data_IF_234855510251
#
_entry.id   IF_234855510251
#
_cell.length_a   1.000
_cell.length_b   1.000
_cell.length_c   1.000
_cell.angle_alpha   90.00
_cell.angle_beta   90.00
_cell.angle_gamma   90.00
#
_symmetry.space_group_name_H-M   'P 1'
#
loop_
_entity.id
_entity.type
_entity.pdbx_description
1 polymer ?
#
# COMPACT_ATOMS: atom_id res chain seq x y z
N UNK A 1 -2.28 55.59 16.20
CA UNK A 1 -3.97 55.10 15.01
C UNK A 1 -3.69 55.30 14.12
N UNK A 2 -4.15 54.36 13.45
CA UNK A 2 -5.21 54.19 11.98
C UNK A 2 -4.66 53.00 11.34
N UNK A 3 -5.98 52.42 11.23
CA UNK A 3 -6.50 51.56 10.30
C UNK A 3 -7.41 51.84 9.39
N UNK A 4 -6.85 51.29 8.49
CA UNK A 4 -7.31 51.51 6.71
C UNK A 4 -7.93 49.93 6.35
N UNK A 5 -9.00 49.82 5.95
CA UNK A 5 -9.83 48.83 5.67
C UNK A 5 -10.52 48.74 4.29
N UNK A 6 -10.48 47.98 3.34
CA UNK A 6 -10.65 47.52 2.20
C UNK A 6 -10.88 46.18 2.15
N UNK A 7 -11.44 45.71 1.80
CA UNK A 7 -13.10 45.63 1.14
C UNK A 7 -13.17 45.91 -0.15
N UNK A 8 -13.14 44.73 -0.72
CA UNK A 8 -14.09 44.12 -2.33
C UNK A 8 -14.17 42.80 -2.06
N UNK A 9 -15.01 42.03 -1.53
CA UNK A 9 -16.50 42.34 -2.47
C UNK A 9 -16.73 41.50 -4.09
N UNK A 10 -17.22 40.20 -4.25
CA UNK A 10 -18.16 39.27 -5.02
C UNK A 10 -17.10 39.22 -6.27
N UNK A 11 -17.52 38.21 -7.48
CA UNK A 11 -18.52 37.13 -7.61
C UNK A 11 -18.43 36.20 -8.26
N UNK A 12 -19.54 35.27 -7.76
CA UNK A 12 -19.93 33.45 -7.75
C UNK A 12 -20.15 33.02 -9.43
N UNK A 13 -19.57 32.03 -9.38
CA UNK A 13 -20.26 30.79 -10.45
C UNK A 13 -20.37 29.74 -9.90
N UNK A 14 -21.58 29.37 -10.44
CA UNK A 14 -21.96 27.63 -9.85
C UNK A 14 -21.66 26.69 -11.12
N UNK A 15 -20.90 25.52 -11.32
CA UNK A 15 -21.64 24.92 -12.14
C UNK A 15 -21.90 23.48 -11.56
N UNK A 16 -22.98 23.12 -11.42
CA UNK A 16 -23.52 21.65 -10.76
C UNK A 16 -23.42 20.88 -12.57
N UNK A 17 -22.73 19.44 -12.15
CA UNK A 17 -23.31 18.94 -12.95
C UNK A 17 -23.94 17.42 -12.32
N UNK A 18 -25.61 17.40 -12.69
CA UNK A 18 -25.68 16.38 -12.40
C UNK A 18 -25.76 15.38 -13.36
N UNK A 19 -25.67 14.29 -13.30
CA UNK A 19 -25.76 12.69 -14.17
C UNK A 19 -26.06 11.92 -13.25
N UNK A 20 -27.69 11.70 -13.31
CA UNK A 20 -28.81 10.59 -12.32
C UNK A 20 -28.90 9.54 -13.37
N UNK A 21 -29.67 8.33 -13.00
CA UNK A 21 -30.40 7.33 -13.82
C UNK A 21 -29.49 6.17 -14.75
N UNK A 22 -29.91 4.96 -14.13
CA UNK A 22 -31.13 4.09 -14.19
C UNK A 22 -30.50 3.01 -13.29
N UNK A 23 -31.24 2.58 -12.70
CA UNK A 23 -31.10 1.25 -11.50
C UNK A 23 -32.22 -0.10 -13.27
N UNK A 24 -31.58 -0.90 -12.95
CA UNK A 24 -32.78 -2.28 -13.73
C UNK A 24 -32.65 -3.28 -12.79
N UNK A 25 -34.09 -3.78 -12.66
CA UNK A 25 -34.64 -4.84 -11.68
C UNK A 25 -34.21 -6.42 -12.96
N UNK A 26 -35.06 -7.61 -12.24
CA UNK A 26 -34.93 -8.44 -10.62
C UNK A 26 -35.19 -9.68 -10.78
N UNK A 27 -35.50 -10.67 -10.24
CA UNK A 27 -36.18 -11.35 -10.25
C UNK A 27 -34.93 -13.04 -11.08
N UNK A 28 -35.26 -14.42 -10.27
CA UNK A 28 -35.87 -15.01 -9.46
C UNK A 28 -35.29 -16.60 -9.46
N UNK A 29 -35.56 -17.76 -8.79
CA UNK A 29 -35.54 -18.17 -7.31
C UNK A 29 -35.55 -19.73 -6.82
N UNK A 30 -35.49 -20.11 -5.94
CA UNK A 30 -35.27 -21.40 -5.38
C UNK A 30 -34.80 -22.54 -5.48
N UNK A 31 -34.45 -23.14 -4.19
CA UNK A 31 -34.13 -24.99 -3.67
C UNK A 31 -33.78 -25.37 -4.98
N UNK A 32 -32.74 -26.89 -4.40
CA UNK A 32 -33.12 -27.18 -2.83
C UNK A 32 -31.61 -28.20 -2.47
N UNK A 33 -32.24 -28.25 -1.04
CA UNK A 33 -30.77 -29.30 -0.52
C UNK A 33 -30.77 -30.80 -0.46
N UNK A 34 -29.62 -31.25 -0.23
CA UNK A 34 -29.43 -32.66 0.14
C UNK A 34 -27.85 -32.63 0.54
N UNK A 35 -27.37 -32.55 1.87
CA UNK A 35 -26.58 -33.38 2.50
C UNK A 35 -25.39 -34.25 1.98
N UNK A 36 -24.40 -34.45 3.72
CA UNK A 36 -23.23 -35.16 3.82
C UNK A 36 -23.15 -36.47 3.27
N UNK A 37 -21.88 -37.09 2.98
CA UNK A 37 -21.23 -37.74 3.63
C UNK A 37 -19.81 -37.71 3.49
N UNK A 38 -18.83 -37.83 3.96
CA UNK A 38 -17.41 -37.53 3.33
C UNK A 38 -16.98 -38.92 4.02
N UNK A 39 -15.21 -39.89 3.29
CA UNK A 39 -14.50 -40.67 3.81
C UNK A 39 -13.23 -40.17 2.84
N UNK A 40 -12.00 -40.62 3.67
CA UNK A 40 -10.92 -40.30 2.93
C UNK A 40 -10.26 -41.51 1.94
N UNK A 41 -9.54 -41.14 0.96
CA UNK A 41 -8.66 -41.78 0.48
C UNK A 41 -7.48 -41.29 -0.80
N UNK A 42 -6.40 -41.38 -0.56
CA UNK A 42 -5.13 -41.32 -1.35
C UNK A 42 -5.11 -41.50 -2.39
N UNK A 43 -5.19 -40.74 -3.50
CA UNK A 43 -4.88 -41.05 -4.53
C UNK A 43 -3.75 -39.84 -5.40
N UNK A 44 -2.88 -40.41 -5.79
CA UNK A 44 -1.61 -39.43 -5.86
C UNK A 44 -2.34 -38.98 -7.24
N UNK A 45 -2.82 -37.74 -7.91
CA UNK A 45 -2.72 -37.18 -8.60
C UNK A 45 -1.94 -35.59 -9.00
N UNK A 46 -0.89 -35.92 -9.85
CA UNK A 46 -0.12 -34.47 -10.54
C UNK A 46 -1.29 -33.48 -10.66
N UNK A 47 -2.06 -32.80 -9.98
CA UNK A 47 -2.55 -31.78 -10.59
C UNK A 47 -1.56 -30.85 -11.43
N UNK A 48 -2.02 -31.22 -12.99
CA UNK A 48 -1.98 -30.39 -13.89
C UNK A 48 -2.21 -28.77 -13.38
N UNK A 49 -0.94 -27.81 -13.56
CA UNK A 49 -0.92 -26.64 -12.70
C UNK A 49 -2.33 -25.79 -13.59
N UNK A 50 -2.88 -24.83 -12.95
CA UNK A 50 -3.78 -24.19 -13.13
C UNK A 50 -3.70 -22.87 -14.01
N UNK A 51 -3.63 -23.39 -15.12
CA UNK A 51 -2.43 -22.41 -15.50
C UNK A 51 -2.81 -21.04 -16.48
N UNK A 52 -3.01 -20.21 -15.02
CA UNK A 52 -3.55 -18.96 -15.50
C UNK A 52 -3.29 -18.27 -13.80
N UNK A 53 -2.41 -19.03 -12.45
CA UNK A 53 -2.61 -18.66 -11.20
C UNK A 53 -1.35 -17.32 -11.16
N UNK A 54 -1.78 -16.03 -10.49
CA UNK A 54 -0.51 -15.26 -10.80
C UNK A 54 1.02 -15.27 -10.01
N UNK A 55 2.20 -15.48 -10.93
CA UNK A 55 3.87 -15.71 -10.16
C UNK A 55 3.42 -14.65 -9.00
N UNK A 56 4.36 -15.48 -7.65
CA UNK A 56 4.11 -14.37 -6.98
C UNK A 56 5.71 -14.83 -6.01
N UNK A 57 6.19 -13.55 -5.89
CA UNK A 57 7.61 -13.50 -5.30
C UNK A 57 7.62 -13.29 -3.90
N UNK A 58 8.84 -13.66 -3.03
CA UNK A 58 9.04 -13.30 -1.35
C UNK A 58 9.57 -11.83 -1.77
N UNK A 59 9.58 -10.67 -0.60
CA UNK A 59 9.69 -9.50 -1.04
C UNK A 59 10.64 -9.30 0.58
N UNK A 60 11.50 -8.90 0.85
CA UNK A 60 12.88 -8.61 1.84
C UNK A 60 12.83 -7.12 1.77
N UNK A 61 13.76 -6.79 2.61
CA UNK A 61 13.94 -5.36 2.91
C UNK A 61 15.19 -5.25 4.14
N UNK A 62 16.46 -5.04 3.54
CA UNK A 62 17.57 -4.39 4.54
C UNK A 62 18.24 -3.48 4.32
N UNK A 63 18.48 -3.11 5.75
CA UNK A 63 17.78 -3.24 7.22
C UNK A 63 16.64 -3.31 7.19
N UNK A 64 15.91 -4.48 7.96
CA UNK A 64 14.47 -4.08 8.12
C UNK A 64 14.10 -2.83 8.71
N UNK A 65 14.77 -2.09 10.06
CA UNK A 65 14.23 -1.17 10.59
C UNK A 65 15.21 0.15 9.97
N UNK A 66 14.68 1.46 10.07
CA UNK A 66 15.26 2.40 9.92
C UNK A 66 14.93 3.67 10.82
N UNK A 67 15.69 4.34 11.57
CA UNK A 67 15.45 5.26 12.47
C UNK A 67 15.58 7.19 12.09
N UNK A 68 14.35 7.71 11.99
CA UNK A 68 13.95 8.98 11.45
C UNK A 68 13.77 10.09 12.35
N UNK A 69 14.04 11.04 11.65
CA UNK A 69 13.75 12.47 12.60
C UNK A 69 14.37 12.95 13.21
N UNK A 70 14.34 14.34 13.23
CA UNK A 70 15.99 15.18 13.65
C UNK A 70 16.26 14.78 14.60
N UNK A 71 15.43 14.48 16.16
CA UNK A 71 15.59 13.58 17.41
C UNK A 71 15.83 12.25 17.49
N UNK A 72 15.70 11.29 16.49
CA UNK A 72 15.31 9.95 16.23
C UNK A 72 14.01 9.33 16.79
N UNK A 73 12.80 9.98 16.99
CA UNK A 73 11.77 10.25 17.37
C UNK A 73 10.58 8.97 16.87
N UNK A 74 11.26 9.16 15.27
CA UNK A 74 10.58 7.60 14.57
C UNK A 74 11.16 6.84 14.22
N UNK A 75 11.01 5.73 14.53
CA UNK A 75 11.61 4.10 14.38
C UNK A 75 10.47 3.32 13.52
N UNK A 76 10.55 3.19 12.15
CA UNK A 76 9.74 2.56 10.89
C UNK A 76 10.56 0.96 10.74
N UNK A 77 9.78 0.38 11.30
CA UNK A 77 10.13 -1.19 10.86
C UNK A 77 9.46 -1.97 9.45
N UNK A 78 10.24 -2.29 8.59
CA UNK A 78 9.46 -2.67 7.19
C UNK A 78 9.29 -4.42 7.39
N UNK A 79 8.45 -4.44 7.55
CA UNK A 79 7.60 -5.91 7.37
C UNK A 79 8.05 -6.78 5.70
N UNK A 80 8.27 -8.20 6.12
CA UNK A 80 8.56 -8.70 4.80
C UNK A 80 7.22 -8.45 3.77
N UNK A 81 7.31 -8.68 2.47
CA UNK A 81 6.19 -8.55 1.45
C UNK A 81 6.17 -10.19 0.32
N UNK A 82 5.00 -9.32 -0.16
CA UNK A 82 5.19 -10.32 -1.51
C UNK A 82 5.01 -9.76 -3.02
N UNK A 83 5.49 -9.93 -4.03
CA UNK A 83 5.14 -9.16 -5.06
C UNK A 83 4.91 -10.06 -6.25
N UNK A 84 3.46 -9.84 -6.85
CA UNK A 84 2.76 -10.78 -8.02
C UNK A 84 2.60 -9.76 -8.94
N UNK A 85 2.84 -10.99 -10.07
CA UNK A 85 3.18 -11.07 -11.60
C UNK A 85 1.26 -10.13 -11.83
N UNK A 86 1.06 -9.47 -12.91
CA UNK A 86 -0.14 -8.90 -13.40
C UNK A 86 -0.18 -9.48 -14.42
N UNK A 87 -0.79 -10.63 -14.69
CA UNK A 87 -1.12 -11.03 -16.42
C UNK A 87 -2.41 -11.03 -16.66
N UNK A 88 -2.41 -10.72 -17.92
CA UNK A 88 -3.70 -10.50 -18.82
C UNK A 88 -4.12 -12.05 -19.01
N UNK A 89 -5.28 -12.30 -19.47
CA UNK A 89 -6.07 -13.89 -20.20
C UNK A 89 -4.84 -14.35 -21.11
N UNK A 90 -4.18 -13.54 -21.78
CA UNK A 90 -3.25 -13.81 -22.63
C UNK A 90 -2.11 -14.38 -22.20
N UNK A 91 -1.94 -14.16 -21.20
CA UNK A 91 -0.69 -14.71 -20.05
C UNK A 91 0.96 -13.50 -20.48
N UNK A 92 0.47 -12.33 -20.73
CA UNK A 92 1.14 -11.17 -21.30
C UNK A 92 1.39 -10.42 -19.67
N UNK A 93 2.14 -10.05 -19.06
CA UNK A 93 2.93 -9.73 -17.87
C UNK A 93 2.37 -8.41 -18.31
N UNK A 94 1.82 -7.44 -17.49
CA UNK A 94 1.40 -5.84 -17.05
C UNK A 94 1.83 -5.36 -16.49
N UNK A 95 2.98 -5.59 -14.87
CA UNK A 95 2.94 -5.12 -14.06
C UNK A 95 3.78 -6.60 -12.85
N UNK A 96 4.09 -5.75 -11.83
CA UNK A 96 4.25 -6.53 -10.60
C UNK A 96 3.39 -5.66 -9.38
N UNK A 97 2.50 -6.20 -8.48
CA UNK A 97 2.04 -5.44 -7.79
C UNK A 97 2.71 -6.20 -6.15
N UNK A 98 3.83 -5.22 -5.55
CA UNK A 98 4.64 -5.01 -4.55
C UNK A 98 3.55 -4.76 -3.45
N UNK A 99 3.65 -5.46 -2.26
CA UNK A 99 2.55 -5.12 -1.28
C UNK A 99 3.65 -5.71 0.07
N UNK A 100 3.36 -4.65 1.00
CA UNK A 100 4.00 -5.14 2.42
C UNK A 100 3.31 -3.75 3.58
N UNK A 101 3.96 -4.40 4.67
CA UNK A 101 3.67 -3.45 5.99
C UNK A 101 4.48 -2.50 6.59
N UNK A 102 3.96 -1.62 7.35
CA UNK A 102 5.03 -1.09 8.32
C UNK A 102 4.82 -0.84 9.72
N UNK A 103 5.56 -1.00 10.74
CA UNK A 103 5.29 -0.72 12.02
C UNK A 103 6.27 0.77 12.37
N UNK A 104 5.23 1.75 12.54
CA UNK A 104 5.73 2.85 13.50
C UNK A 104 5.39 3.32 14.59
N UNK A 105 6.85 2.74 15.41
CA UNK A 105 7.09 3.16 16.98
C UNK A 105 7.94 4.68 17.33
N UNK A 106 6.69 5.43 18.33
CA UNK A 106 7.14 6.65 18.71
C UNK A 106 8.21 6.54 19.61
N UNK A 107 9.02 7.20 19.93
CA UNK A 107 10.37 7.17 20.38
C UNK A 107 10.05 8.39 21.36
N UNK A 108 9.25 9.25 21.45
CA UNK A 108 8.88 10.05 21.80
C UNK A 108 8.41 9.76 23.90
N UNK A 109 8.35 10.60 24.59
CA UNK A 109 7.91 10.38 26.17
C UNK A 109 6.27 10.82 26.13
N UNK A 110 5.77 9.96 27.20
CA UNK A 110 4.51 10.63 27.04
C UNK A 110 4.63 11.64 27.65
N UNK A 111 3.79 12.36 27.06
CA UNK A 111 3.11 14.19 27.47
C UNK A 111 4.35 14.90 26.11
N UNK A 112 4.52 14.51 25.16
CA UNK A 112 5.30 14.56 24.05
C UNK A 112 4.53 14.62 22.81
N UNK A 113 4.85 14.57 21.83
CA UNK A 113 4.06 14.57 20.37
C UNK A 113 4.09 13.33 19.57
N UNK A 114 2.68 13.04 19.74
CA UNK A 114 2.18 11.95 18.79
C UNK A 114 3.18 12.58 16.78
N UNK A 115 3.40 11.36 16.37
CA UNK A 115 4.37 11.50 15.04
C UNK A 115 3.21 10.47 13.85
N UNK A 116 3.62 10.67 12.99
CA UNK A 116 3.22 10.24 11.79
C UNK A 116 3.70 10.02 10.48
N UNK A 117 3.44 9.64 9.56
CA UNK A 117 4.23 9.29 8.28
C UNK A 117 3.34 8.66 7.09
N UNK A 118 3.07 9.52 6.30
CA UNK A 118 2.51 8.80 4.97
C UNK A 118 3.45 8.27 4.10
N UNK A 119 2.66 6.81 3.35
CA UNK A 119 3.36 6.24 2.38
C UNK A 119 3.49 6.86 1.14
N UNK A 120 2.77 8.05 1.29
CA UNK A 120 3.05 9.11 -0.55
C UNK A 120 4.23 9.89 -0.58
N UNK A 121 4.75 9.74 0.77
CA UNK A 121 6.11 10.83 0.80
C UNK A 121 7.27 9.16 0.51
N UNK A 122 6.95 8.37 0.59
CA UNK A 122 8.16 7.50 0.89
C UNK A 122 8.25 7.09 -1.10
N UNK A 123 9.38 6.26 -1.49
CA UNK A 123 9.87 6.39 -2.80
C UNK A 123 10.73 5.30 -3.19
N UNK A 124 10.21 4.02 -4.01
CA UNK A 124 10.98 3.16 -4.44
C UNK A 124 11.41 3.41 -5.66
N UNK A 125 12.71 3.05 -5.34
CA UNK A 125 13.60 3.43 -6.35
C UNK A 125 13.30 1.52 -7.04
N UNK A 126 13.58 1.70 -8.56
CA UNK A 126 13.84 0.32 -9.32
C UNK A 126 15.30 0.06 -9.93
N UNK A 127 15.61 -1.08 -10.69
CA UNK A 127 17.24 -1.14 -11.59
C UNK A 127 17.44 -0.33 -12.21
N UNK A 128 16.23 0.57 -12.98
CA UNK A 128 16.66 1.39 -13.90
C UNK A 128 17.16 2.96 -13.54
N UNK A 129 16.75 3.35 -11.81
CA UNK A 129 16.89 4.03 -11.08
C UNK A 129 16.23 5.05 -11.38
N UNK A 130 14.60 4.73 -12.34
CA UNK A 130 13.03 5.15 -12.07
C UNK A 130 13.20 5.34 -10.53
N UNK A 131 12.13 6.51 -9.90
CA UNK A 131 11.54 6.56 -9.11
C UNK A 131 10.49 6.49 -8.88
N UNK A 132 9.19 5.80 -7.88
CA UNK A 132 7.69 5.60 -8.37
C UNK A 132 7.18 5.63 -6.91
N UNK A 133 6.16 6.23 -6.52
CA UNK A 133 5.49 6.44 -5.42
C UNK A 133 4.24 4.65 -4.77
N UNK A 134 4.00 4.70 -3.90
CA UNK A 134 3.00 3.91 -3.77
C UNK A 134 1.86 4.12 -4.99
N UNK A 135 1.64 3.27 -4.82
CA UNK A 135 0.01 2.91 -5.49
C UNK A 135 -1.53 3.27 -4.47
N UNK A 136 -1.41 2.58 -3.41
CA UNK A 136 -1.87 2.76 -1.86
C UNK A 136 -1.36 2.76 -0.51
N UNK A 137 -1.44 3.01 0.61
CA UNK A 137 -1.41 3.01 1.31
C UNK A 137 -1.80 4.38 2.30
N UNK A 138 -1.84 3.86 3.59
CA UNK A 138 -2.73 5.13 4.27
C UNK A 138 -1.65 5.63 5.42
N UNK A 139 -2.37 6.97 5.66
CA UNK A 139 -1.26 7.50 6.68
C UNK A 139 -1.72 6.95 7.99
N UNK A 140 -0.25 6.52 8.19
CA UNK A 140 -0.20 6.38 9.82
C UNK A 140 0.38 7.18 11.13
N UNK A 141 -0.33 7.06 12.04
CA UNK A 141 0.35 7.69 13.38
C UNK A 141 0.49 6.80 14.78
N UNK A 142 1.41 7.38 15.60
CA UNK A 142 1.50 6.67 16.35
C UNK A 142 1.97 7.44 17.91
N UNK A 143 0.90 7.51 19.07
CA UNK A 143 1.25 8.20 19.87
C UNK A 143 2.63 8.10 20.89
N UNK A 144 2.74 8.94 21.93
CA UNK A 144 4.24 8.79 22.29
C UNK A 144 4.50 7.21 23.26
N UNK A 145 5.99 6.57 23.38
CA UNK A 145 5.80 5.45 23.68
C UNK A 145 5.54 4.55 23.08
N UNK A 146 4.47 4.35 21.95
CA UNK A 146 3.08 3.25 21.55
C UNK A 146 4.23 3.06 19.71
N UNK A 147 3.08 2.10 19.27
CA UNK A 147 3.91 1.16 18.16
C UNK A 147 2.54 1.12 17.46
N UNK A 148 2.44 1.37 16.58
CA UNK A 148 1.06 1.48 15.13
C UNK A 148 1.52 0.27 13.85
N UNK A 149 0.65 -0.51 13.04
CA UNK A 149 1.16 -1.02 12.23
C UNK A 149 0.07 -0.55 11.17
N UNK A 150 0.49 0.00 9.92
CA UNK A 150 0.19 0.08 8.82
C UNK A 150 -0.79 -0.67 8.09
N UNK A 151 -2.10 -0.11 7.49
CA UNK A 151 -2.57 -1.31 6.23
C UNK A 151 -1.55 -1.56 5.35
N UNK A 152 -2.03 -2.37 4.38
CA UNK A 152 -1.39 -2.84 3.40
C UNK A 152 -0.90 -1.44 2.61
N UNK A 153 0.63 -1.32 1.77
CA UNK A 153 1.00 -0.58 1.12
C UNK A 153 1.63 -1.17 0.00
N UNK A 154 1.25 -0.76 -1.08
CA UNK A 154 1.68 -1.24 -2.46
C UNK A 154 2.14 -0.63 -3.12
N UNK A 155 3.00 -1.28 -4.07
CA UNK A 155 3.86 -0.73 -5.57
C UNK A 155 2.90 -1.19 -6.29
N UNK A 156 2.55 -0.49 -7.71
CA UNK A 156 2.61 -1.14 -9.36
C UNK A 156 3.88 -0.44 -9.72
N UNK A 157 4.81 -1.90 -10.11
CA UNK A 157 6.11 -1.65 -10.63
C UNK A 157 5.61 -2.32 -12.54
N UNK A 158 6.70 -1.42 -12.99
CA UNK A 158 6.41 -1.84 -14.85
C UNK A 158 6.72 -3.15 -14.93
N UNK A 159 6.27 -3.65 -16.12
CA UNK A 159 6.59 -5.18 -16.63
C UNK A 159 8.11 -5.35 -16.63
N UNK A 160 8.62 -6.39 -16.46
CA UNK A 160 9.97 -6.40 -16.31
C UNK A 160 10.98 -5.58 -15.15
N UNK A 161 10.32 -4.34 -14.38
CA UNK A 161 11.49 -3.67 -13.67
C UNK A 161 11.63 -4.21 -12.05
N UNK A 162 12.68 -4.43 -11.76
CA UNK A 162 12.71 -4.75 -10.16
C UNK A 162 12.74 -3.47 -9.31
N UNK A 163 12.25 -4.10 -7.92
CA UNK A 163 12.69 -2.77 -6.82
C UNK A 163 14.15 -2.92 -6.40
N UNK A 164 14.74 -1.68 -5.71
CA UNK A 164 16.33 -1.59 -5.57
C UNK A 164 16.42 -1.42 -4.26
N UNK A 165 15.29 -0.19 -4.12
CA UNK A 165 16.13 1.00 -2.71
C UNK A 165 14.41 1.50 -2.14
N UNK A 166 13.98 0.82 -1.73
CA UNK A 166 12.71 2.10 -0.89
C UNK A 166 13.48 2.84 0.07
N UNK A 167 13.12 4.34 0.11
CA UNK A 167 13.44 5.47 0.89
C UNK A 167 12.19 6.05 1.58
N UNK A 168 12.56 6.01 2.76
CA UNK A 168 11.76 6.08 3.88
C UNK A 168 12.17 7.76 3.95
N UNK A 169 11.04 8.62 4.55
CA UNK A 169 11.04 10.08 4.45
C UNK A 169 10.35 10.65 6.10
N UNK A 170 10.81 11.27 6.73
CA UNK A 170 10.27 12.10 8.43
C UNK A 170 11.08 13.37 8.90
N UNK A 171 10.35 14.78 8.56
CA UNK A 171 11.15 15.39 9.62
C UNK A 171 12.31 15.69 8.56
N UNK A 172 12.34 16.30 7.49
CA UNK A 172 13.46 15.96 6.28
C UNK A 172 14.40 15.29 6.33
N UNK A 173 14.35 14.22 7.15
CA UNK A 173 15.35 13.45 7.24
C UNK A 173 15.57 12.25 6.37
N UNK A 174 15.59 11.26 5.74
CA UNK A 174 15.64 10.30 5.06
C UNK A 174 16.11 8.78 5.20
N UNK A 175 15.86 7.79 5.43
CA UNK A 175 16.36 6.54 5.15
C UNK A 175 16.60 5.83 3.71
N UNK A 176 17.47 4.88 3.51
CA UNK A 176 17.86 4.10 2.29
C UNK A 176 17.15 2.12 2.48
N UNK A 177 16.60 1.55 2.34
CA UNK A 177 16.88 0.36 2.51
C UNK A 177 16.56 -0.28 1.42
N UNK A 178 17.47 -1.16 1.00
CA UNK A 178 17.32 -2.58 -0.12
C UNK A 178 16.40 -3.09 0.38
N UNK A 179 16.13 -3.27 -1.24
CA UNK A 179 14.64 -4.36 -1.19
C UNK A 179 15.20 -5.57 -2.55
N UNK A 180 14.81 -7.08 -1.59
CA UNK A 180 15.05 -8.29 -3.03
C UNK A 180 14.23 -9.16 -2.74
N UNK A 181 13.66 -9.17 -4.51
CA UNK A 181 12.33 -9.90 -4.71
C UNK A 181 13.29 -11.35 -5.14
N UNK A 182 12.63 -12.43 -4.11
CA UNK A 182 13.03 -14.12 -4.48
C UNK A 182 12.02 -14.70 -4.89
#
# INVERSE_FOLDING_TARGET
>A
MKKNLYLCATVAAMFLFSCDSKTQDETTDTSTTTTETGNSEQASETTAAVANEPKTYAVTFTPETAVLGKKKEASIKILPGTATELTDPDGTVQGTELTFKISLTNNNKIGENTIGVSPSDFRLVLEDNTSISQHSGSYLSSEPESTTQSSEITYRLPAGAKPKTLNLFYDETRASVSVSMQ
#
